data_IF_812894162022
#
_entry.id   IF_812894162022
#
_cell.length_a   1.000
_cell.length_b   1.000
_cell.length_c   1.000
_cell.angle_alpha   90.00
_cell.angle_beta   90.00
_cell.angle_gamma   90.00
#
_symmetry.space_group_name_H-M   'P 1'
#
loop_
_entity.id
_entity.type
_entity.pdbx_description
1 polymer ?
#
# COMPACT_ATOMS: atom_id res chain seq x y z
N UNK A 1 19.00 30.34 82.98
CA UNK A 1 19.62 29.53 82.80
C UNK A 1 19.70 29.43 81.66
N UNK A 2 20.15 29.17 80.71
CA UNK A 2 20.90 28.60 79.31
C UNK A 2 19.59 27.55 78.70
N UNK A 3 19.39 28.00 76.96
CA UNK A 3 20.52 28.61 75.86
C UNK A 3 20.08 27.88 74.95
N UNK A 4 19.70 28.73 73.68
CA UNK A 4 20.02 28.39 72.11
C UNK A 4 18.60 26.76 71.65
N UNK A 5 18.50 27.24 70.67
CA UNK A 5 18.77 27.19 69.14
C UNK A 5 17.82 26.73 68.08
N UNK A 6 17.59 28.05 66.97
CA UNK A 6 17.69 28.05 65.77
C UNK A 6 17.07 26.63 64.96
N UNK A 7 16.41 26.81 63.59
CA UNK A 7 16.23 26.31 62.57
C UNK A 7 15.26 25.31 62.06
N UNK A 8 14.91 25.32 61.21
CA UNK A 8 14.87 25.76 59.87
C UNK A 8 13.87 25.16 58.59
N UNK A 9 13.08 25.87 57.69
CA UNK A 9 12.63 25.50 56.41
C UNK A 9 11.61 24.05 56.42
N UNK A 10 10.67 24.27 55.69
CA UNK A 10 10.29 23.58 54.26
C UNK A 10 9.61 24.35 53.63
N UNK A 11 10.21 25.12 52.22
CA UNK A 11 9.59 25.48 51.36
C UNK A 11 8.79 24.43 50.74
N UNK A 12 7.82 24.46 50.32
CA UNK A 12 7.23 23.37 49.47
C UNK A 12 7.18 23.98 48.04
N UNK A 13 8.49 23.16 47.13
CA UNK A 13 8.42 23.35 45.93
C UNK A 13 8.09 22.33 45.55
N UNK A 14 6.78 22.70 45.21
CA UNK A 14 6.10 21.77 44.10
C UNK A 14 6.47 21.38 43.02
N UNK A 15 6.89 20.10 42.67
CA UNK A 15 7.93 19.88 41.53
C UNK A 15 6.44 19.20 40.83
N UNK A 16 6.35 20.24 39.55
CA UNK A 16 5.42 19.89 38.63
C UNK A 16 6.10 18.68 37.68
N UNK A 17 6.20 17.69 37.79
CA UNK A 17 6.86 17.11 36.86
C UNK A 17 5.82 16.70 35.84
N UNK A 18 6.58 17.45 34.76
CA UNK A 18 6.27 17.40 33.32
C UNK A 18 6.41 16.11 32.73
N UNK A 19 5.41 15.03 33.10
CA UNK A 19 5.21 13.79 32.20
C UNK A 19 5.34 14.48 30.84
N UNK A 20 6.89 14.17 29.89
CA UNK A 20 7.14 13.93 28.42
C UNK A 20 6.66 12.42 28.18
N UNK A 21 5.99 11.99 27.86
CA UNK A 21 5.25 10.88 27.34
C UNK A 21 6.06 11.47 26.66
N UNK A 22 7.01 10.83 25.81
CA UNK A 22 7.95 10.64 24.57
C UNK A 22 6.82 9.41 23.84
N UNK A 23 6.15 9.74 23.02
CA UNK A 23 5.55 9.15 21.64
C UNK A 23 6.84 8.22 21.60
N UNK A 24 6.95 7.28 21.89
CA UNK A 24 8.16 6.09 21.27
C UNK A 24 7.71 6.35 19.78
N UNK A 25 7.84 6.43 18.41
CA UNK A 25 7.67 6.04 17.19
C UNK A 25 7.20 4.35 17.48
N UNK A 26 6.02 3.93 17.37
CA UNK A 26 5.84 2.73 17.12
C UNK A 26 6.34 2.53 15.93
N UNK A 27 6.93 1.01 15.75
CA UNK A 27 8.31 0.76 14.20
C UNK A 27 7.81 0.97 13.42
N UNK A 28 6.85 2.37 12.90
CA UNK A 28 5.70 2.06 12.00
C UNK A 28 6.45 1.78 10.41
N UNK A 29 6.73 0.32 9.95
CA UNK A 29 7.04 -0.20 8.61
C UNK A 29 7.85 0.78 8.45
N UNK A 30 9.33 0.26 8.71
CA UNK A 30 10.60 0.68 8.40
C UNK A 30 11.02 0.18 7.15
N UNK A 31 10.43 -1.26 6.74
CA UNK A 31 10.77 -1.65 5.27
C UNK A 31 10.10 -1.02 4.33
N UNK A 32 8.93 -0.02 3.67
CA UNK A 32 8.67 1.11 2.76
C UNK A 32 9.70 1.96 2.81
N UNK A 33 10.63 2.10 4.15
CA UNK A 33 11.25 3.32 4.22
C UNK A 33 13.09 3.08 3.72
N UNK A 34 12.81 2.08 3.90
CA UNK A 34 14.84 1.53 3.38
C UNK A 34 15.24 1.59 2.14
N UNK A 35 16.59 2.00 2.30
CA UNK A 35 17.35 1.62 0.49
C UNK A 35 16.95 0.26 0.03
N UNK A 36 16.57 -0.55 1.09
CA UNK A 36 16.67 -2.32 -0.27
C UNK A 36 15.00 -2.46 0.00
N UNK A 37 14.12 -1.83 0.42
CA UNK A 37 12.89 -1.97 0.81
C UNK A 37 12.21 -1.53 -0.48
N UNK A 38 10.68 -1.79 -0.69
CA UNK A 38 10.60 -2.48 -2.03
C UNK A 38 9.84 -1.19 -2.93
N UNK A 39 9.85 0.09 -2.10
CA UNK A 39 9.39 1.38 -2.44
C UNK A 39 10.84 1.53 -3.45
N UNK A 40 11.83 1.72 -2.89
CA UNK A 40 12.97 2.03 -3.02
C UNK A 40 13.83 1.32 -4.56
N UNK A 41 12.54 -0.47 -4.06
CA UNK A 41 13.03 -0.97 -5.52
C UNK A 41 12.97 -0.95 -6.98
N UNK A 42 11.26 -0.28 -6.45
CA UNK A 42 10.87 -0.02 -7.52
C UNK A 42 10.67 1.27 -8.10
N UNK A 43 11.60 2.24 -7.31
CA UNK A 43 12.07 3.65 -7.95
C UNK A 43 13.34 3.03 -8.91
N UNK A 44 13.96 2.14 -8.34
CA UNK A 44 15.27 1.56 -9.26
C UNK A 44 15.19 1.36 -9.86
N UNK A 45 13.78 0.11 -10.22
CA UNK A 45 13.45 -0.49 -11.50
C UNK A 45 12.94 0.87 -12.67
N UNK A 46 12.30 1.50 -12.10
CA UNK A 46 11.72 2.65 -12.84
C UNK A 46 12.37 3.48 -13.94
N UNK A 47 13.80 3.90 -12.97
CA UNK A 47 14.99 4.56 -13.53
C UNK A 47 15.98 3.91 -14.60
N UNK A 48 16.14 2.58 -14.33
CA UNK A 48 16.75 1.04 -14.92
C UNK A 48 15.79 1.03 -16.19
N UNK A 49 15.07 0.96 -16.48
CA UNK A 49 13.62 0.57 -17.32
C UNK A 49 13.49 2.22 -17.85
N UNK A 50 13.43 3.27 -17.76
CA UNK A 50 12.79 4.08 -17.99
C UNK A 50 11.78 4.57 -17.52
N UNK A 51 10.35 3.72 -16.82
CA UNK A 51 9.16 3.47 -16.68
C UNK A 51 8.73 3.91 -15.24
N UNK A 52 8.38 5.49 -15.33
CA UNK A 52 7.96 6.10 -13.90
C UNK A 52 6.97 5.24 -13.26
N UNK A 53 5.51 4.38 -13.90
CA UNK A 53 4.60 3.66 -13.60
C UNK A 53 5.08 2.88 -12.04
N UNK A 54 6.51 1.81 -12.10
CA UNK A 54 6.89 1.10 -11.26
C UNK A 54 6.71 1.94 -10.29
N UNK A 55 7.22 3.74 -9.73
CA UNK A 55 6.93 3.83 -9.00
C UNK A 55 5.55 5.07 -8.25
N UNK A 56 5.08 5.12 -9.83
CA UNK A 56 3.70 5.77 -9.14
C UNK A 56 2.38 5.05 -8.69
N UNK A 57 2.58 3.76 -8.66
CA UNK A 57 1.93 2.81 -7.45
C UNK A 57 2.10 2.55 -6.26
N UNK A 58 2.89 3.60 -5.63
CA UNK A 58 3.30 3.60 -4.45
C UNK A 58 3.03 4.90 -3.85
N UNK A 59 2.01 5.84 -4.54
CA UNK A 59 1.95 7.35 -4.35
C UNK A 59 0.30 7.62 -4.79
N UNK A 60 -0.53 8.40 -4.06
CA UNK A 60 -1.90 8.76 -4.06
C UNK A 60 -1.76 9.52 -5.49
N UNK A 61 -2.86 9.48 -6.41
CA UNK A 61 -2.82 10.32 -7.69
C UNK A 61 -2.67 11.33 -7.52
N UNK A 62 -3.03 12.73 -6.95
CA UNK A 62 -2.71 13.89 -6.58
C UNK A 62 -1.15 14.18 -6.87
N UNK A 63 -0.02 13.40 -6.18
CA UNK A 63 0.89 13.30 -5.90
C UNK A 63 1.77 12.49 -7.44
N UNK A 64 1.38 12.50 -8.19
CA UNK A 64 1.89 11.43 -9.34
C UNK A 64 2.80 12.55 -10.31
N UNK A 65 2.06 14.10 -10.53
CA UNK A 65 2.76 15.28 -11.60
C UNK A 65 4.12 15.33 -10.35
N UNK A 66 4.05 15.66 -9.07
CA UNK A 66 5.31 16.19 -8.61
C UNK A 66 6.13 14.58 -8.76
N UNK A 67 6.22 13.61 -8.40
CA UNK A 67 6.90 11.89 -8.62
C UNK A 67 7.34 12.11 -10.04
N UNK A 68 6.46 12.43 -11.32
CA UNK A 68 6.90 12.29 -12.27
C UNK A 68 7.97 13.21 -12.84
N UNK A 69 7.91 14.37 -12.22
CA UNK A 69 8.94 15.70 -12.26
C UNK A 69 10.48 15.39 -11.81
N UNK A 70 10.32 14.68 -10.47
CA UNK A 70 11.30 14.55 -9.84
C UNK A 70 11.67 13.22 -10.67
N UNK A 71 11.40 12.39 -10.98
CA UNK A 71 11.68 11.05 -12.01
C UNK A 71 12.67 11.84 -13.42
N UNK A 72 11.60 13.00 -13.82
CA UNK A 72 12.47 13.22 -15.96
C UNK A 72 13.94 13.96 -15.51
N UNK A 73 13.93 14.57 -13.97
CA UNK A 73 15.01 15.10 -13.51
C UNK A 73 16.07 14.20 -13.93
N UNK A 74 15.85 13.09 -12.59
CA UNK A 74 16.83 11.94 -12.55
C UNK A 74 17.09 11.21 -14.00
N UNK A 75 16.68 11.68 -15.04
CA UNK A 75 16.59 10.44 -16.19
C UNK A 75 17.76 11.83 -16.92
N UNK A 76 17.12 13.57 -16.92
CA UNK A 76 18.17 14.38 -17.33
C UNK A 76 19.70 14.29 -16.94
N UNK A 77 19.49 14.16 -15.56
CA UNK A 77 20.59 14.47 -14.47
C UNK A 77 22.09 13.07 -14.76
N UNK A 78 21.18 11.73 -15.69
CA UNK A 78 22.33 10.52 -15.79
C UNK A 78 23.00 10.83 -17.03
N UNK A 79 22.48 11.93 -17.85
CA UNK A 79 23.00 12.03 -18.74
C UNK A 79 24.27 13.27 -18.72
N UNK A 80 24.63 13.79 -17.84
CA UNK A 80 25.48 14.66 -16.81
C UNK A 80 26.76 13.86 -16.28
N UNK A 81 27.05 13.46 -15.58
CA UNK A 81 27.57 12.57 -15.00
C UNK A 81 27.33 11.95 -13.94
N UNK A 82 28.23 11.06 -13.86
CA UNK A 82 27.80 9.75 -12.35
C UNK A 82 27.73 10.29 -11.10
N UNK A 83 28.15 11.39 -10.96
CA UNK A 83 27.73 12.00 -9.75
C UNK A 83 26.10 12.59 -9.45
N UNK A 84 26.08 13.38 -10.82
CA UNK A 84 25.36 14.13 -11.05
C UNK A 84 23.77 12.95 -11.19
N UNK A 85 23.81 12.25 -12.20
CA UNK A 85 23.32 10.69 -11.91
C UNK A 85 22.75 10.46 -10.09
N UNK A 86 24.12 10.29 -9.25
CA UNK A 86 23.52 9.43 -7.80
C UNK A 86 22.75 10.21 -7.08
N UNK A 87 23.12 11.83 -7.78
CA UNK A 87 22.73 12.91 -6.36
C UNK A 87 21.17 13.02 -6.69
N UNK A 88 20.76 12.58 -7.67
CA UNK A 88 19.44 12.91 -8.89
C UNK A 88 18.68 11.53 -7.85
N UNK A 89 18.73 10.23 -8.37
CA UNK A 89 18.78 9.15 -8.03
C UNK A 89 18.31 9.33 -6.34
N UNK A 90 19.70 9.72 -5.80
CA UNK A 90 18.82 9.86 -4.29
C UNK A 90 17.53 10.87 -3.95
N UNK A 91 17.80 11.83 -4.58
CA UNK A 91 16.62 12.73 -4.73
C UNK A 91 14.95 12.08 -4.69
N UNK A 92 15.22 11.35 -6.42
CA UNK A 92 13.97 10.55 -6.36
C UNK A 92 13.59 9.74 -5.52
N UNK A 93 14.12 8.78 -4.42
CA UNK A 93 14.22 7.81 -3.63
C UNK A 93 13.62 8.81 -2.18
N UNK A 94 14.02 9.54 -1.96
CA UNK A 94 13.64 10.51 -0.79
C UNK A 94 12.30 11.19 -1.06
N UNK A 95 11.94 11.65 -2.36
CA UNK A 95 10.42 12.07 -2.31
C UNK A 95 9.75 10.99 -2.52
N UNK A 96 10.15 9.86 -3.29
CA UNK A 96 9.42 8.60 -3.21
C UNK A 96 8.44 8.46 -1.78
N UNK A 97 9.71 8.00 -1.42
CA UNK A 97 9.43 7.53 -0.21
C UNK A 97 8.86 8.60 0.99
N UNK A 98 9.17 10.02 0.74
CA UNK A 98 8.36 11.08 1.76
C UNK A 98 7.01 11.20 1.22
N UNK A 99 6.52 10.91 0.11
CA UNK A 99 4.84 10.75 -0.14
C UNK A 99 4.45 9.89 -0.17
N UNK A 100 5.26 8.44 0.07
CA UNK A 100 4.47 7.33 -0.15
C UNK A 100 3.89 7.28 1.51
N UNK A 101 4.90 7.69 2.59
CA UNK A 101 5.01 7.45 3.86
C UNK A 101 4.14 8.44 4.42
N UNK A 102 3.67 9.91 3.92
CA UNK A 102 2.73 10.65 4.02
C UNK A 102 1.22 10.08 3.51
N UNK A 103 1.24 9.04 2.39
CA UNK A 103 -0.06 8.91 2.51
C UNK A 103 -0.18 7.40 2.94
N UNK A 104 0.58 7.29 3.86
CA UNK A 104 0.39 5.92 5.25
C UNK A 104 -0.19 6.65 6.64
N UNK A 105 -0.01 8.15 6.54
CA UNK A 105 -0.01 9.18 7.69
C UNK A 105 0.94 9.12 8.51
N UNK A 106 1.77 8.46 8.18
CA UNK A 106 3.33 8.27 8.71
C UNK A 106 4.55 9.75 8.29
N UNK A 107 5.14 10.00 9.60
CA UNK A 107 6.45 10.84 8.90
C UNK A 107 7.50 10.54 8.14
N UNK A 108 8.13 11.28 7.88
CA UNK A 108 9.40 10.92 6.72
C UNK A 108 10.18 11.58 7.80
N UNK A 109 11.54 10.46 7.59
CA UNK A 109 12.61 10.52 8.64
C UNK A 109 13.58 9.93 8.20
N UNK A 110 13.65 10.45 6.82
CA UNK A 110 14.69 10.03 5.88
C UNK A 110 14.62 8.52 5.11
N UNK A 111 15.32 8.27 4.15
CA UNK A 111 15.65 6.72 3.62
C UNK A 111 16.42 5.94 4.29
N UNK A 112 16.08 4.91 5.16
CA UNK A 112 17.05 4.19 5.93
C UNK A 112 18.05 3.44 5.28
N UNK A 113 19.22 3.32 5.81
CA UNK A 113 20.29 3.06 4.63
C UNK A 113 20.53 1.83 4.82
N UNK A 114 21.01 1.05 3.96
CA UNK A 114 21.53 -0.27 4.02
C UNK A 114 21.90 -1.01 5.09
N UNK A 115 20.90 -1.92 4.99
CA UNK A 115 21.46 -3.10 6.63
C UNK A 115 20.76 -2.67 7.43
N UNK A 116 19.99 -1.46 7.17
CA UNK A 116 18.64 -1.07 8.56
C UNK A 116 18.25 -2.53 8.83
N UNK A 117 17.70 -3.17 10.03
CA UNK A 117 16.67 -4.43 10.65
C UNK A 117 15.59 -3.91 10.01
N UNK A 118 14.53 -5.00 9.85
CA UNK A 118 13.13 -4.95 9.52
C UNK A 118 12.85 -5.95 10.51
N UNK A 119 11.62 -5.65 10.45
CA UNK A 119 10.87 -7.20 11.54
C UNK A 119 10.88 -7.98 10.70
N UNK A 120 11.21 -9.32 11.84
CA UNK A 120 11.04 -11.19 10.74
C UNK A 120 9.96 -11.13 10.65
N UNK A 121 8.85 -10.89 11.14
CA UNK A 121 7.50 -10.94 9.95
C UNK A 121 6.91 -10.06 9.29
N UNK A 122 7.77 -9.29 8.83
CA UNK A 122 7.40 -8.42 7.54
C UNK A 122 8.69 -9.02 6.58
N UNK A 123 9.66 -9.31 6.92
CA UNK A 123 10.34 -10.29 6.11
C UNK A 123 10.05 -11.45 5.53
N UNK A 124 9.11 -12.63 6.73
CA UNK A 124 8.49 -13.57 6.02
C UNK A 124 7.43 -13.01 5.60
N UNK A 125 6.88 -12.11 5.87
CA UNK A 125 5.47 -11.85 4.18
C UNK A 125 5.97 -11.43 2.59
N UNK A 126 7.19 -10.76 3.22
CA UNK A 126 7.42 -10.46 2.13
C UNK A 126 8.54 -11.87 1.09
N UNK A 127 8.70 -12.89 2.23
CA UNK A 127 9.21 -13.93 1.42
C UNK A 127 8.12 -14.72 0.89
N UNK A 128 6.95 -14.80 1.78
CA UNK A 128 5.29 -15.57 1.32
C UNK A 128 5.29 -15.10 -0.19
N UNK A 129 4.97 -13.93 -0.58
CA UNK A 129 4.69 -13.33 -1.65
C UNK A 129 5.66 -13.87 -2.69
N UNK A 130 7.00 -14.32 -2.57
CA UNK A 130 7.71 -14.69 -3.34
C UNK A 130 8.03 -15.66 -3.77
N UNK A 131 7.63 -16.66 -2.80
CA UNK A 131 7.75 -18.68 -2.52
C UNK A 131 6.30 -18.66 -3.18
N UNK A 132 5.02 -17.82 -3.11
CA UNK A 132 3.73 -18.24 -3.60
C UNK A 132 3.21 -18.94 -2.08
N UNK A 133 3.46 -18.96 -1.10
CA UNK A 133 2.86 -19.57 -0.30
C UNK A 133 3.21 -18.86 1.60
N UNK A 134 2.04 -19.34 2.56
CA UNK A 134 2.55 -18.58 3.51
C UNK A 134 3.88 -19.74 4.62
N UNK A 135 4.52 -20.65 3.71
CA UNK A 135 5.21 -21.26 4.42
C UNK A 135 6.42 -20.36 5.87
N UNK A 136 6.76 -19.27 5.07
CA UNK A 136 7.93 -18.79 5.73
C UNK A 136 7.35 -17.82 7.19
N UNK A 137 5.50 -17.75 7.49
CA UNK A 137 4.84 -17.04 8.14
C UNK A 137 4.44 -18.42 9.50
N UNK A 138 4.77 -19.83 8.99
CA UNK A 138 4.57 -20.62 9.90
C UNK A 138 5.31 -20.70 11.35
N UNK A 139 4.32 -20.53 12.45
CA UNK A 139 4.18 -19.87 13.83
C UNK A 139 5.00 -19.19 14.28
N UNK A 140 4.98 -17.93 13.24
CA UNK A 140 5.08 -16.13 13.78
C UNK A 140 3.80 -15.94 14.14
N UNK A 141 2.97 -16.27 13.35
CA UNK A 141 1.20 -15.82 13.62
C UNK A 141 0.75 -16.26 14.12
N UNK A 142 -0.47 -15.56 15.24
CA UNK A 142 -1.16 -16.71 15.91
C UNK A 142 -2.05 -17.76 15.20
N UNK A 143 -2.30 -18.70 15.52
CA UNK A 143 -3.02 -19.86 14.64
C UNK A 143 -4.76 -19.37 14.41
N UNK A 144 -5.22 -18.43 15.19
CA UNK A 144 -6.61 -17.74 15.26
C UNK A 144 -6.56 -16.53 14.33
N UNK A 145 -5.08 -16.00 13.81
CA UNK A 145 -4.99 -15.01 12.84
C UNK A 145 -5.12 -15.56 11.24
N UNK A 146 -4.69 -16.92 11.41
CA UNK A 146 -4.51 -17.52 9.79
C UNK A 146 -5.38 -17.33 9.24
N UNK A 147 -6.54 -17.70 9.26
CA UNK A 147 -7.40 -17.65 8.03
C UNK A 147 -7.34 -16.03 7.66
N UNK A 148 -7.44 -14.84 8.17
CA UNK A 148 -7.93 -13.65 7.84
C UNK A 148 -6.01 -13.57 7.43
N UNK A 149 -5.13 -13.74 7.60
CA UNK A 149 -3.59 -13.96 7.42
C UNK A 149 -4.28 -14.29 5.27
N UNK A 150 -4.50 -15.74 5.51
CA UNK A 150 -4.54 -16.22 4.12
C UNK A 150 -5.31 -15.29 3.24
N UNK A 151 -6.55 -15.23 3.77
CA UNK A 151 -7.37 -14.18 2.63
C UNK A 151 -6.03 -12.80 2.39
N UNK A 152 -5.83 -12.22 2.92
CA UNK A 152 -4.56 -11.15 2.82
C UNK A 152 -4.23 -11.63 1.43
N UNK A 153 -3.47 -12.78 1.94
CA UNK A 153 -2.32 -13.15 1.35
C UNK A 153 -2.86 -13.88 -0.21
N UNK A 154 -4.23 -14.31 0.00
CA UNK A 154 -4.96 -14.79 -2.01
C UNK A 154 -4.79 -13.68 -2.61
N UNK A 155 -5.56 -12.61 -1.95
CA UNK A 155 -5.68 -10.77 -2.48
C UNK A 155 -4.51 -10.41 -2.82
N UNK A 156 -3.17 -10.72 -2.64
CA UNK A 156 -2.09 -10.30 -2.74
C UNK A 156 -1.76 -10.53 -3.73
N UNK A 157 -1.80 -12.66 -3.87
CA UNK A 157 -1.55 -13.06 -5.06
C UNK A 157 -2.12 -12.76 -6.24
N UNK A 158 -3.36 -12.69 -6.17
CA UNK A 158 -4.23 -12.50 -7.19
C UNK A 158 -3.91 -10.89 -7.79
N UNK A 159 -3.71 -10.24 -7.31
CA UNK A 159 -3.09 -8.98 -7.54
C UNK A 159 -1.46 -8.70 -8.51
N UNK A 160 -1.10 -9.51 -8.09
CA UNK A 160 0.55 -9.25 -7.99
C UNK A 160 0.98 -9.28 -9.40
N UNK A 161 0.44 -10.15 -10.48
CA UNK A 161 0.24 -9.69 -11.67
C UNK A 161 -0.24 -8.72 -12.79
N UNK A 162 -0.45 -7.64 -11.89
CA UNK A 162 -0.66 -6.54 -12.77
C UNK A 162 -0.21 -6.02 -13.81
N UNK A 163 -0.66 -5.21 -14.87
CA UNK A 163 -0.14 -4.65 -15.73
C UNK A 163 0.81 -3.20 -15.24
N UNK A 164 2.01 -3.28 -15.44
CA UNK A 164 2.78 -1.97 -14.90
C UNK A 164 2.17 -0.58 -15.18
N UNK A 165 1.68 -0.56 -16.64
CA UNK A 165 0.94 0.59 -17.21
C UNK A 165 -0.50 0.75 -16.50
N UNK A 166 -0.91 0.06 -15.81
CA UNK A 166 -1.93 0.03 -14.97
C UNK A 166 -1.84 0.86 -13.86
N UNK A 167 -1.34 1.87 -13.57
CA UNK A 167 -1.33 2.55 -12.16
C UNK A 167 -1.59 2.22 -11.19
N UNK A 168 -3.18 2.28 -11.93
CA UNK A 168 -4.28 1.95 -10.61
C UNK A 168 -4.52 0.82 -10.22
N UNK A 169 -4.41 -0.32 -10.96
CA UNK A 169 -4.02 -1.85 -10.72
C UNK A 169 -2.92 -1.98 -9.47
N UNK A 170 -2.02 -1.12 -9.88
CA UNK A 170 -0.46 -1.42 -9.06
C UNK A 170 -1.09 -0.79 -7.73
N UNK A 171 -1.65 -0.02 -7.81
CA UNK A 171 -1.97 1.09 -6.72
C UNK A 171 -3.01 -0.42 -5.61
N UNK A 172 -4.11 -0.58 -6.24
CA UNK A 172 -4.68 -1.99 -5.62
C UNK A 172 -3.70 -3.53 -5.20
N UNK A 173 -2.53 -3.57 -5.78
CA UNK A 173 -1.47 -4.56 -5.31
C UNK A 173 -0.73 -3.95 -4.10
N UNK A 174 -0.64 -2.89 -4.30
CA UNK A 174 0.35 -2.10 -3.25
C UNK A 174 -0.93 -1.89 -1.78
N UNK A 175 -1.61 -1.56 -1.60
CA UNK A 175 -2.60 -1.51 -0.75
C UNK A 175 -3.03 -2.91 -0.38
N UNK A 176 -3.35 -3.76 -0.71
CA UNK A 176 -3.72 -5.13 -0.27
C UNK A 176 -1.92 -5.84 0.14
N UNK A 177 -0.78 -5.66 -0.63
CA UNK A 177 0.44 -6.05 -0.39
C UNK A 177 1.00 -5.23 1.70
N UNK A 178 0.81 -4.32 1.24
CA UNK A 178 0.29 -3.22 3.04
C UNK A 178 -0.01 -4.02 3.91
N UNK A 179 -1.91 -4.18 3.48
CA UNK A 179 -2.20 -5.10 4.16
C UNK A 179 -1.65 -6.13 5.09
N UNK A 180 -1.57 -6.74 3.58
CA UNK A 180 -1.19 -8.41 4.37
C UNK A 180 -0.05 -8.55 5.65
N UNK A 181 1.06 -7.48 4.47
CA UNK A 181 2.24 -7.41 6.10
C UNK A 181 1.92 -6.91 7.35
N UNK A 182 1.37 -5.14 7.02
CA UNK A 182 1.02 -5.17 8.52
C UNK A 182 0.19 -5.93 9.48
N UNK A 183 -0.94 -6.39 8.99
CA UNK A 183 -1.40 -7.97 9.45
C UNK A 183 -0.47 -9.35 10.25
N UNK A 184 0.56 -9.43 9.12
CA UNK A 184 1.79 -9.95 9.85
C UNK A 184 1.81 -10.20 10.99
N UNK A 185 2.70 -8.46 10.60
CA UNK A 185 3.42 -8.00 12.36
C UNK A 185 2.37 -7.59 12.90
N UNK A 186 1.39 -7.92 13.28
CA UNK A 186 0.40 -7.74 14.14
C UNK A 186 0.00 -6.21 14.46
N UNK A 187 0.15 -5.18 13.50
CA UNK A 187 -1.19 -4.45 13.87
C UNK A 187 -2.42 -4.22 13.43
N UNK A 188 -3.35 -4.31 14.11
CA UNK A 188 -4.80 -4.78 14.07
C UNK A 188 -5.52 -3.29 13.23
N UNK A 189 -6.02 -3.56 12.02
CA UNK A 189 -6.87 -2.73 11.31
C UNK A 189 -8.00 -2.84 12.03
N UNK A 190 -8.54 -1.76 13.14
CA UNK A 190 -9.45 -2.09 13.41
C UNK A 190 -10.83 -2.52 13.46
N UNK A 191 -11.02 -4.03 13.59
CA UNK A 191 -12.66 -3.83 13.25
C UNK A 191 -13.45 -3.76 14.28
N UNK A 192 -14.17 -2.51 14.40
CA UNK A 192 -15.37 -2.53 15.21
C UNK A 192 -16.38 -3.48 14.46
N UNK A 193 -16.56 -4.34 14.79
CA UNK A 193 -17.36 -5.38 15.02
C UNK A 193 -18.21 -5.08 16.46
N UNK A 194 -18.98 -3.97 16.22
CA UNK A 194 -19.95 -3.74 17.01
C UNK A 194 -21.06 -5.32 17.44
N UNK A 195 -21.00 -5.61 18.25
CA UNK A 195 -21.76 -6.81 18.87
C UNK A 195 -21.64 -6.70 20.64
N UNK A 196 -21.77 -5.43 20.97
CA UNK A 196 -22.54 -5.62 22.50
C UNK A 196 -23.83 -5.80 22.27
N UNK A 197 -24.07 -7.23 22.99
CA UNK A 197 -25.35 -7.73 23.35
C UNK A 197 -25.59 -6.78 24.18
N UNK A 198 -26.49 -6.06 24.66
CA UNK A 198 -27.28 -5.26 25.51
C UNK A 198 -28.44 -6.30 25.76
N UNK A 199 -28.60 -6.91 26.68
CA UNK A 199 -29.55 -7.50 27.50
C UNK A 199 -30.75 -6.51 27.72
N UNK A 200 -31.53 -6.08 27.42
CA UNK A 200 -32.70 -5.57 27.72
C UNK A 200 -34.05 -6.83 27.88
N UNK A 201 -34.63 -6.88 29.38
CA UNK A 201 -35.37 -7.75 29.47
C UNK A 201 -36.69 -6.91 28.96
N UNK A 202 -37.58 -7.79 29.02
CA UNK A 202 -39.00 -7.70 28.73
C UNK A 202 -39.80 -7.01 29.53
N UNK A 203 -41.08 -6.10 28.90
CA UNK A 203 -42.10 -5.91 29.34
C UNK A 203 -42.84 -5.07 28.34
N UNK A 204 -44.03 -5.97 28.48
CA UNK A 204 -45.15 -5.98 27.23
C UNK A 204 -45.94 -5.24 27.88
N UNK A 205 -46.77 -4.09 27.41
CA UNK A 205 -47.69 -3.50 27.69
C UNK A 205 -48.41 -3.37 26.05
N UNK A 206 -49.81 -3.92 25.78
CA UNK A 206 -50.42 -3.92 24.45
C UNK A 206 -51.21 -2.31 24.87
N UNK A 207 -51.30 -2.06 23.83
CA UNK A 207 -52.55 -1.39 24.05
C UNK A 207 -53.14 -0.92 22.04
N UNK A 208 -54.46 -1.23 21.66
CA UNK A 208 -54.80 -1.49 20.34
C UNK A 208 -55.52 0.38 20.03
N UNK A 209 -55.50 0.58 19.45
CA UNK A 209 -56.47 1.38 18.10
C UNK A 209 -56.40 1.71 16.85
N UNK A 210 -56.99 1.59 15.62
CA UNK A 210 -57.56 2.19 14.59
C UNK A 210 -56.92 2.94 14.03
N UNK A 211 -56.40 2.75 12.45
CA UNK A 211 -57.35 3.05 10.97
C UNK A 211 -56.66 5.02 10.74
N UNK A 212 -56.12 4.54 9.79
CA UNK A 212 -57.02 4.66 7.83
C UNK A 212 -56.35 4.50 7.13
N UNK A 213 -56.81 4.15 6.02
CA UNK A 213 -57.10 3.99 4.44
C UNK A 213 -56.06 5.11 3.41
N UNK A 214 -54.93 4.99 3.08
CA UNK A 214 -55.48 5.55 1.66
C UNK A 214 -54.28 5.30 0.66
N UNK A 215 -54.69 4.63 -0.20
CA UNK A 215 -54.09 4.14 -1.74
C UNK A 215 -53.82 5.42 -2.50
N UNK A 216 -52.56 5.24 -2.83
CA UNK A 216 -52.62 5.61 -4.53
C UNK A 216 -51.48 4.56 -5.46
N UNK A 217 -52.21 3.84 -6.57
CA UNK A 217 -51.44 3.51 -7.67
C UNK A 217 -52.19 4.25 -8.90
N UNK A 218 -51.29 4.75 -9.67
CA UNK A 218 -51.69 4.46 -10.85
C UNK A 218 -51.14 5.71 -12.07
N UNK A 219 -49.82 4.92 -12.86
CA UNK A 219 -49.81 3.98 -14.16
C UNK A 219 -49.76 5.08 -15.46
N UNK A 220 -48.77 5.27 -15.97
CA UNK A 220 -49.10 5.17 -17.51
C UNK A 220 -49.10 6.35 -18.19
N UNK A 221 -48.06 6.95 -19.01
CA UNK A 221 -48.59 6.15 -20.29
C UNK A 221 -47.16 6.91 -21.48
N UNK A 222 -47.42 6.07 -21.74
CA UNK A 222 -45.97 5.56 -23.47
C UNK A 222 -46.66 7.02 -24.44
N UNK A 223 -45.51 7.29 -24.95
CA UNK A 223 -45.72 7.74 -26.55
C UNK A 223 -44.20 7.20 -27.32
N UNK A 224 -44.31 6.55 -28.01
CA UNK A 224 -43.63 5.94 -29.19
C UNK A 224 -44.63 6.74 -30.05
N UNK A 225 -43.31 6.77 -31.09
CA UNK A 225 -43.65 6.88 -32.51
C UNK A 225 -42.25 7.38 -33.59
N UNK A 226 -41.88 6.46 -34.34
CA UNK A 226 -41.29 6.93 -36.03
C UNK A 226 -40.03 7.26 -36.01
N UNK A 227 -39.48 6.13 -36.95
CA UNK A 227 -37.77 6.26 -37.51
C UNK A 227 -39.02 6.41 -38.99
N UNK A 228 -38.25 7.15 -39.86
CA UNK A 228 -37.38 6.48 -40.90
C UNK A 228 -36.27 6.66 -41.62
N UNK A 229 -35.47 5.74 -42.46
CA UNK A 229 -34.50 5.51 -43.51
C UNK A 229 -34.26 6.94 -43.99
N UNK A 230 -33.06 6.37 -44.53
CA UNK A 230 -31.90 5.08 -45.13
C UNK A 230 -30.83 6.11 -46.01
N UNK A 231 -29.74 5.66 -45.61
CA UNK A 231 -28.58 5.56 -47.51
C UNK A 231 -27.32 5.32 -46.61
N UNK A 232 -26.64 4.22 -46.78
CA UNK A 232 -25.93 3.60 -47.59
C UNK A 232 -24.48 3.80 -48.34
N UNK A 233 -23.98 3.02 -48.29
CA UNK A 233 -22.49 2.49 -49.00
C UNK A 233 -20.98 2.89 -48.10
N UNK A 234 -20.15 2.25 -48.19
CA UNK A 234 -19.11 2.27 -48.02
C UNK A 234 -18.00 1.09 -47.66
N UNK A 235 -17.79 0.34 -48.16
CA UNK A 235 -17.44 -0.98 -47.73
C UNK A 235 -15.63 -0.55 -48.24
N UNK A 236 -14.76 -0.80 -47.49
CA UNK A 236 -12.89 -0.81 -48.35
C UNK A 236 -12.12 -1.83 -47.19
N UNK A 237 -11.88 -2.88 -47.65
CA UNK A 237 -11.12 -4.15 -46.68
C UNK A 237 -9.66 -3.70 -46.44
N UNK A 238 -9.29 -3.92 -45.31
CA UNK A 238 -7.72 -3.93 -44.72
C UNK A 238 -7.63 -5.46 -44.44
N UNK A 239 -5.83 -5.53 -45.27
CA UNK A 239 -5.20 -6.98 -45.43
C UNK A 239 -4.56 -7.24 -44.31
N UNK A 240 -4.81 -9.02 -43.49
CA UNK A 240 -3.89 -8.92 -42.69
C UNK A 240 -3.10 -10.19 -42.67
N UNK A 241 -1.98 -9.81 -43.10
CA UNK A 241 -0.97 -10.52 -43.45
C UNK A 241 -0.25 -10.98 -42.45
N UNK A 242 -0.68 -12.18 -41.68
CA UNK A 242 0.57 -12.64 -40.39
C UNK A 242 1.55 -12.97 -41.14
N UNK A 243 2.81 -12.81 -41.29
CA UNK A 243 4.22 -13.35 -41.11
C UNK A 243 4.65 -13.78 -39.88
N UNK A 244 4.48 -15.22 -40.03
CA UNK A 244 5.29 -16.05 -38.93
C UNK A 244 6.57 -17.11 -39.48
N UNK A 245 7.54 -16.31 -38.47
CA UNK A 245 9.01 -17.27 -38.57
C UNK A 245 9.41 -16.79 -37.24
N UNK A 246 9.47 -17.64 -36.77
CA UNK A 246 10.74 -18.54 -36.75
C UNK A 246 11.92 -18.39 -36.51
N UNK A 247 12.58 -18.42 -35.39
CA UNK A 247 13.99 -18.56 -35.02
C UNK A 247 14.33 -19.93 -33.77
N UNK A 248 14.79 -20.82 -34.30
CA UNK A 248 14.43 -22.06 -33.11
C UNK A 248 16.24 -21.90 -32.62
N UNK A 249 16.18 -22.74 -31.99
CA UNK A 249 17.43 -22.69 -31.14
C UNK A 249 18.55 -23.31 -31.48
N UNK A 250 19.93 -22.54 -30.88
CA UNK A 250 21.26 -23.16 -31.54
C UNK A 250 21.53 -23.30 -29.68
N UNK A 251 21.53 -24.89 -29.39
CA UNK A 251 22.67 -25.06 -28.27
C UNK A 251 23.35 -25.93 -28.60
N UNK A 252 24.86 -25.54 -28.91
CA UNK A 252 26.31 -26.04 -28.99
C UNK A 252 27.00 -25.57 -28.01
N UNK A 253 27.76 -26.62 -26.69
CA UNK A 253 28.28 -27.62 -27.05
C UNK A 253 29.47 -27.57 -27.17
N UNK A 254 30.17 -27.46 -25.73
CA UNK A 254 31.50 -27.55 -25.94
C UNK A 254 32.15 -27.97 -24.12
N UNK A 255 32.18 -29.05 -24.25
CA UNK A 255 32.63 -30.31 -23.00
C UNK A 255 33.72 -30.89 -23.66
N UNK A 256 35.05 -30.36 -22.78
CA UNK A 256 36.05 -31.46 -23.12
C UNK A 256 37.75 -30.42 -22.74
N UNK A 257 38.38 -30.54 -21.71
CA UNK A 257 39.80 -30.77 -21.40
C UNK A 257 40.86 -29.55 -21.43
N UNK A 258 41.03 -29.39 -20.20
CA UNK A 258 42.16 -29.20 -19.85
C UNK A 258 42.94 -29.48 -18.39
N UNK A 259 43.95 -29.95 -18.29
CA UNK A 259 44.16 -30.82 -17.31
C UNK A 259 43.75 -30.64 -15.27
#
# INVERSE_FOLDING_TARGET
>A
MKKVTKSAKFIGRSLMALSIVAALPLMASAHCDTMEGPTVSDAKKALESNNVNYALKWVQPENEKAITQVFEEAMKAEKVSPEAKNLADKKFFEELVKVHRAGEGAPFTGVKPVGTPIDEKIAAADKSIEVGNLSPLEGMVPAEKMPELKERFEKVMALKNFDVNNVDAGREYIEAYVSFFKFAEGEEEGHAAQGEAQESQHAVHTAAKESEHATNTEAKENKEISNPKTADMGTIPFAVTSAITGLAALALGLKRKFQ
#
